data_IF_335561988024
#
_entry.id   IF_335561988024
#
_cell.length_a   1.000
_cell.length_b   1.000
_cell.length_c   1.000
_cell.angle_alpha   90.00
_cell.angle_beta   90.00
_cell.angle_gamma   90.00
#
_symmetry.space_group_name_H-M   'P 1'
#
loop_
_entity.id
_entity.type
_entity.pdbx_description
1 polymer ?
#
# COMPACT_ATOMS: atom_id res chain seq x y z
N UNK A 1 -17.55 -5.18 21.67
CA UNK A 1 -15.99 -5.59 21.86
C UNK A 1 -15.56 -6.95 21.15
N UNK A 2 -15.36 -6.85 20.25
CA UNK A 2 -14.83 -8.46 19.42
C UNK A 2 -13.85 -8.62 19.80
N UNK A 3 -13.40 -9.94 19.92
CA UNK A 3 -12.43 -10.97 20.55
C UNK A 3 -10.84 -10.35 20.29
N UNK A 4 -10.97 -9.79 19.25
CA UNK A 4 -9.80 -8.97 18.06
C UNK A 4 -8.92 -7.67 19.87
N UNK A 5 -9.90 -7.48 20.64
CA UNK A 5 -9.91 -5.77 21.19
C UNK A 5 -8.80 -6.79 22.52
N UNK A 6 -9.49 -8.03 23.17
CA UNK A 6 -9.19 -8.92 24.28
C UNK A 6 -7.69 -9.02 23.61
N UNK A 7 -6.97 -9.41 22.89
CA UNK A 7 -6.09 -10.07 22.38
C UNK A 7 -4.69 -8.85 22.16
N UNK A 8 -4.73 -7.43 22.25
CA UNK A 8 -4.02 -6.30 22.06
C UNK A 8 -2.78 -6.43 23.57
N UNK A 9 -3.30 -7.12 24.55
CA UNK A 9 -2.47 -7.02 25.94
C UNK A 9 -1.75 -8.07 26.29
N UNK A 10 -0.66 -8.34 26.22
CA UNK A 10 0.15 -9.03 26.87
C UNK A 10 0.57 -10.28 25.78
N UNK A 11 1.39 -11.22 26.60
CA UNK A 11 1.93 -12.18 25.93
C UNK A 11 1.18 -12.91 24.66
N UNK A 12 0.04 -13.14 24.92
CA UNK A 12 -1.09 -13.53 24.15
C UNK A 12 -0.73 -13.27 22.83
N UNK A 13 -0.37 -12.12 22.60
CA UNK A 13 -0.77 -11.58 21.05
C UNK A 13 0.76 -11.90 20.65
N UNK A 14 1.93 -12.34 21.04
CA UNK A 14 3.05 -13.13 20.37
C UNK A 14 2.81 -14.95 19.79
N UNK A 15 2.10 -15.51 21.25
CA UNK A 15 1.50 -16.76 20.59
C UNK A 15 1.06 -17.06 19.16
N UNK A 16 0.02 -15.74 18.93
CA UNK A 16 -0.76 -15.81 17.88
C UNK A 16 -0.52 -15.94 16.55
N UNK A 17 0.59 -14.84 16.59
CA UNK A 17 1.50 -14.90 15.77
C UNK A 17 2.18 -15.92 14.87
N UNK A 18 2.75 -17.28 15.80
CA UNK A 18 3.17 -18.41 15.13
C UNK A 18 2.12 -19.36 14.24
N UNK A 19 1.17 -18.90 13.99
CA UNK A 19 -0.22 -20.03 13.95
C UNK A 19 -0.93 -19.71 12.71
N UNK A 20 -1.09 -17.90 12.19
CA UNK A 20 -1.84 -17.75 11.62
C UNK A 20 -1.02 -17.00 10.08
N UNK A 21 -1.10 -17.61 8.89
CA UNK A 21 -0.98 -17.79 7.41
C UNK A 21 -1.96 -16.53 7.07
N UNK A 22 -1.40 -16.12 6.37
CA UNK A 22 -2.27 -14.45 6.25
C UNK A 22 -2.60 -15.07 4.38
N UNK A 23 -3.84 -15.35 3.90
CA UNK A 23 -4.67 -14.89 2.47
C UNK A 23 -4.50 -13.38 2.29
N UNK A 24 -3.55 -13.52 1.01
CA UNK A 24 -3.05 -12.45 0.61
C UNK A 24 -3.81 -11.97 -0.20
N UNK A 25 -5.27 -11.43 -0.58
CA UNK A 25 -5.76 -10.77 -2.02
C UNK A 25 -5.61 -9.36 -2.73
N UNK A 26 -4.76 -9.64 -4.12
CA UNK A 26 -4.94 -8.37 -4.47
C UNK A 26 -5.99 -7.89 -5.08
N UNK A 27 -6.79 -6.86 -4.82
CA UNK A 27 -7.73 -6.51 -5.41
C UNK A 27 -7.54 -5.97 -7.20
N UNK A 28 -8.49 -6.61 -7.37
CA UNK A 28 -8.57 -6.44 -9.15
C UNK A 28 -8.33 -4.89 -9.75
N UNK A 29 -7.57 -4.35 -10.06
CA UNK A 29 -7.03 -3.56 -10.52
C UNK A 29 -8.03 -3.03 -11.43
N UNK A 30 -8.83 -2.46 -11.79
CA UNK A 30 -9.27 -1.71 -13.09
C UNK A 30 -8.93 -0.75 -13.49
N UNK A 31 -7.60 -0.28 -12.58
CA UNK A 31 -6.76 0.81 -12.90
C UNK A 31 -6.33 1.48 -13.71
N UNK A 32 -5.70 0.20 -14.75
CA UNK A 32 -4.85 0.77 -16.41
C UNK A 32 -5.53 0.97 -17.07
N UNK A 33 -6.61 1.55 -17.12
CA UNK A 33 -7.14 1.56 -18.36
C UNK A 33 -7.93 3.43 -18.55
N UNK A 34 -8.02 3.98 -17.39
CA UNK A 34 -8.55 5.59 -17.52
C UNK A 34 -8.23 6.51 -17.00
N UNK A 35 -6.84 6.19 -16.31
CA UNK A 35 -6.51 7.67 -15.40
C UNK A 35 -5.37 8.32 -16.69
N UNK A 36 -5.63 8.75 -17.35
CA UNK A 36 -5.03 9.58 -17.53
C UNK A 36 -4.96 10.97 -16.43
N UNK A 37 -3.22 11.21 -16.13
CA UNK A 37 -3.27 12.23 -15.38
C UNK A 37 -4.21 13.71 -15.07
N UNK A 38 -5.25 13.32 -14.30
CA UNK A 38 -6.15 14.40 -14.19
C UNK A 38 -5.05 15.51 -13.29
N UNK A 39 -4.38 16.87 -14.71
CA UNK A 39 -4.57 17.83 -13.79
C UNK A 39 -5.75 18.59 -12.99
N UNK A 40 -5.86 18.97 -11.91
CA UNK A 40 -6.47 19.74 -11.14
C UNK A 40 -6.04 21.03 -11.23
N UNK A 41 -7.33 21.98 -12.03
CA UNK A 41 -6.72 23.15 -12.04
C UNK A 41 -7.33 23.47 -10.78
N UNK A 42 -7.00 24.58 -10.41
CA UNK A 42 -6.65 25.75 -9.34
C UNK A 42 -6.69 26.75 -10.04
N UNK A 43 -8.19 27.93 -9.75
CA UNK A 43 -7.81 28.71 -10.56
C UNK A 43 -7.35 28.71 -12.54
N UNK A 44 -7.32 29.95 -13.45
CA UNK A 44 -6.93 30.24 -14.28
C UNK A 44 -5.08 30.03 -14.56
N UNK A 45 -4.75 29.57 -13.89
CA UNK A 45 -3.05 29.74 -13.89
C UNK A 45 -1.89 28.98 -13.21
N UNK A 46 -2.61 27.89 -12.27
CA UNK A 46 -1.93 26.89 -11.56
C UNK A 46 -2.44 25.47 -11.97
N UNK A 47 -1.77 24.33 -12.49
CA UNK A 47 -1.71 23.16 -12.74
C UNK A 47 -0.92 22.60 -11.31
N UNK A 48 -1.34 21.51 -10.71
CA UNK A 48 -1.32 21.12 -10.16
C UNK A 48 -0.92 19.46 -9.96
N UNK A 49 -0.43 18.24 -9.56
CA UNK A 49 -0.58 16.54 -9.47
C UNK A 49 -1.37 16.02 -8.30
N UNK A 50 -2.18 15.37 -8.23
CA UNK A 50 -2.27 14.22 -7.59
C UNK A 50 -1.86 13.22 -7.45
N UNK A 51 -1.56 12.41 -6.59
CA UNK A 51 -0.94 10.80 -6.75
C UNK A 51 -2.39 10.06 -7.13
N UNK A 52 -1.89 9.11 -8.10
CA UNK A 52 -3.05 8.09 -8.60
C UNK A 52 -3.55 7.56 -7.69
N UNK A 53 -3.07 7.42 -6.08
CA UNK A 53 -4.08 6.64 -5.27
C UNK A 53 -5.07 7.58 -4.60
N UNK A 54 -4.88 8.87 -4.46
CA UNK A 54 -5.97 9.47 -3.99
C UNK A 54 -6.74 9.58 -5.10
N UNK A 55 -6.79 9.50 -6.29
CA UNK A 55 -7.83 9.94 -7.40
C UNK A 55 -8.60 8.71 -7.89
N UNK A 56 -8.40 7.49 -6.24
CA UNK A 56 -9.26 6.23 -7.07
C UNK A 56 -10.02 5.97 -6.05
N UNK A 57 -11.08 5.02 -5.93
CA UNK A 57 -11.96 4.32 -5.03
C UNK A 57 -11.71 3.58 -4.47
N UNK A 58 -10.74 4.40 -3.61
CA UNK A 58 -10.25 3.40 -2.06
C UNK A 58 -11.21 2.44 -1.29
N UNK A 59 -10.34 1.56 -1.09
CA UNK A 59 -11.04 0.18 0.14
C UNK A 59 -11.31 0.97 1.46
N UNK A 60 -11.89 2.45 1.50
CA UNK A 60 -11.98 3.07 2.88
C UNK A 60 -13.40 3.34 2.64
N UNK A 61 -13.75 3.65 1.18
CA UNK A 61 -15.65 3.94 0.90
C UNK A 61 -16.21 2.84 0.79
N UNK A 62 -17.24 2.92 1.78
CA UNK A 62 -17.85 1.93 1.97
C UNK A 62 -18.61 1.41 0.53
N UNK A 63 -18.97 2.11 -0.03
CA UNK A 63 -19.41 1.86 -1.53
C UNK A 63 -18.57 1.34 -2.57
N UNK A 64 -17.45 1.86 -2.09
CA UNK A 64 -16.59 1.29 -3.48
C UNK A 64 -16.82 -0.29 -3.60
N UNK A 65 -16.33 -0.79 -5.24
CA UNK A 65 -16.28 -2.29 -5.18
C UNK A 65 -15.50 -2.68 -4.69
N UNK A 66 -14.20 -2.30 -4.16
CA UNK A 66 -12.97 -2.72 -3.56
C UNK A 66 -13.08 -3.30 -2.12
N UNK A 67 -14.39 -2.26 -1.47
CA UNK A 67 -15.02 -2.53 -0.23
C UNK A 67 -15.87 -3.92 -0.31
N UNK A 68 -16.63 -3.66 -0.79
CA UNK A 68 -17.52 -4.62 -0.72
C UNK A 68 -16.68 -6.03 -1.40
N UNK A 69 -16.24 -6.40 -2.32
CA UNK A 69 -15.27 -7.17 -2.90
C UNK A 69 -14.49 -7.90 -1.47
N UNK A 70 -13.78 -7.29 -0.58
CA UNK A 70 -13.07 -7.65 0.95
C UNK A 70 -14.17 -7.60 1.61
N UNK A 71 -14.89 -7.34 1.85
CA UNK A 71 -17.00 -7.61 2.70
C UNK A 71 -16.96 -9.10 2.23
N UNK A 72 -17.00 -9.17 0.97
CA UNK A 72 -17.90 -10.39 0.07
C UNK A 72 -16.86 -11.36 0.87
N UNK A 73 -15.44 -11.43 0.33
CA UNK A 73 -14.29 -12.70 0.74
C UNK A 73 -14.36 -13.05 2.11
N UNK A 74 -14.52 -11.69 3.15
CA UNK A 74 -14.28 -11.49 4.40
C UNK A 74 -15.47 -12.43 4.95
N UNK A 75 -16.76 -12.63 4.85
CA UNK A 75 -17.91 -13.36 4.66
C UNK A 75 -17.92 -15.23 4.46
N UNK A 76 -17.40 -15.16 3.05
CA UNK A 76 -17.05 -16.64 2.33
C UNK A 76 -15.95 -17.07 2.99
N UNK A 77 -15.19 -16.53 3.77
CA UNK A 77 -14.12 -17.28 4.70
C UNK A 77 -14.67 -18.01 5.56
N UNK A 78 -15.75 -16.91 6.54
CA UNK A 78 -16.35 -17.07 7.79
C UNK A 78 -17.69 -18.37 7.09
N UNK A 79 -17.88 -18.19 6.19
CA UNK A 79 -18.97 -18.94 5.85
C UNK A 79 -18.52 -20.19 5.79
N UNK A 80 -17.43 -20.73 5.06
CA UNK A 80 -16.32 -21.66 5.23
C UNK A 80 -15.75 -22.31 6.45
N UNK A 81 -16.28 -21.53 7.63
CA UNK A 81 -16.31 -22.08 8.90
C UNK A 81 -14.79 -21.45 9.35
N UNK A 82 -14.26 -20.20 9.04
CA UNK A 82 -12.77 -20.07 9.52
C UNK A 82 -12.92 -18.28 10.38
N UNK A 83 -12.90 -18.77 11.50
CA UNK A 83 -12.37 -17.34 11.96
C UNK A 83 -11.52 -16.24 11.09
N UNK A 84 -12.29 -15.18 10.90
CA UNK A 84 -10.98 -13.86 10.31
C UNK A 84 -10.66 -12.88 10.55
N UNK A 85 -10.06 -12.39 11.15
CA UNK A 85 -9.67 -11.12 11.39
C UNK A 85 -8.67 -10.01 10.19
N UNK A 86 -9.59 -8.81 9.42
CA UNK A 86 -8.71 -8.24 8.34
C UNK A 86 -8.44 -6.82 8.82
N UNK A 87 -7.42 -6.77 7.90
CA UNK A 87 -6.65 -5.40 7.71
C UNK A 87 -7.32 -4.39 7.44
N UNK A 88 -8.29 -3.86 6.81
CA UNK A 88 -9.36 -2.76 7.09
C UNK A 88 -9.27 -2.46 8.41
N UNK A 89 -9.77 -2.62 9.28
CA UNK A 89 -9.62 -2.40 10.76
C UNK A 89 -8.23 -2.43 11.27
N UNK A 90 -7.07 -2.56 11.42
CA UNK A 90 -6.21 -3.06 12.24
C UNK A 90 -5.45 -2.77 11.78
N UNK A 91 -4.54 -2.74 10.12
CA UNK A 91 -3.19 -2.54 10.04
C UNK A 91 -2.70 -3.78 10.85
N UNK A 92 -2.94 -4.78 10.60
CA UNK A 92 -2.83 -6.27 11.14
C UNK A 92 -1.16 -6.91 10.82
N UNK A 93 -1.27 -6.45 9.55
CA UNK A 93 -0.15 -7.54 9.37
C UNK A 93 1.41 -6.41 8.41
N UNK A 94 2.83 -6.10 7.73
CA UNK A 94 3.37 -5.89 7.28
C UNK A 94 3.08 -6.28 5.52
N UNK A 95 1.97 -6.20 5.22
CA UNK A 95 1.35 -6.14 3.88
C UNK A 95 1.89 -6.55 2.41
N UNK A 96 2.96 -5.48 2.81
CA UNK A 96 3.97 -5.71 1.81
C UNK A 96 5.15 -7.32 2.06
N UNK A 97 5.46 -7.26 2.95
CA UNK A 97 6.31 -8.72 3.49
C UNK A 97 5.76 -9.69 3.41
N UNK A 98 4.48 -9.70 3.61
CA UNK A 98 3.51 -10.90 3.46
C UNK A 98 2.94 -11.08 2.32
N UNK A 99 3.29 -10.11 1.39
CA UNK A 99 2.89 -10.70 0.12
C UNK A 99 3.78 -11.42 -0.62
N UNK A 100 5.24 -10.81 -0.32
CA UNK A 100 6.19 -11.43 -0.81
C UNK A 100 6.38 -12.98 -0.36
N UNK A 101 6.06 -13.17 0.80
CA UNK A 101 6.49 -14.70 1.37
C UNK A 101 5.16 -15.06 0.80
N UNK A 102 4.13 -14.53 0.50
CA UNK A 102 3.21 -15.78 -0.08
C UNK A 102 3.25 -15.78 -2.00
N UNK A 103 4.20 -15.47 -2.47
CA UNK A 103 4.94 -15.34 -3.64
C UNK A 103 4.00 -14.48 -4.71
N UNK A 104 3.08 -13.40 -4.44
CA UNK A 104 2.43 -13.05 -5.38
C UNK A 104 2.79 -11.60 -5.84
N UNK A 105 4.70 -11.40 -5.23
CA UNK A 105 5.11 -10.28 -5.94
C UNK A 105 6.45 -9.97 -5.49
N UNK A 106 6.86 -8.83 -5.57
CA UNK A 106 8.60 -8.53 -5.03
C UNK A 106 8.19 -7.33 -4.38
N UNK A 107 9.06 -6.89 -3.51
CA UNK A 107 9.54 -5.45 -2.97
C UNK A 107 10.57 -4.90 -3.99
N UNK A 108 10.55 -4.07 -4.63
CA UNK A 108 11.85 -3.13 -5.21
C UNK A 108 12.03 -1.84 -4.34
N UNK A 109 13.44 -1.42 -5.07
CA UNK A 109 14.53 -0.70 -4.79
C UNK A 109 13.93 0.52 -4.46
N UNK A 110 12.62 1.02 -4.76
CA UNK A 110 11.64 1.89 -4.14
C UNK A 110 11.07 1.44 -2.96
N UNK A 111 10.85 0.60 -2.61
CA UNK A 111 10.00 -0.11 -1.32
C UNK A 111 8.56 -0.36 -1.95
N UNK A 112 8.37 0.05 -2.87
CA UNK A 112 7.11 -0.18 -3.32
C UNK A 112 6.76 -2.11 -3.93
N UNK A 113 5.92 -2.39 -3.66
CA UNK A 113 5.32 -4.09 -3.76
C UNK A 113 4.71 -3.86 -5.08
N UNK A 114 5.54 -4.61 -6.38
CA UNK A 114 5.24 -5.31 -7.34
C UNK A 114 4.62 -6.82 -7.73
N UNK A 115 3.33 -6.61 -8.68
CA UNK A 115 3.11 -7.86 -8.82
C UNK A 115 3.46 -7.60 -10.32
N UNK A 116 2.97 -9.24 -11.01
CA UNK A 116 3.36 -9.28 -12.74
C UNK A 116 1.94 -7.97 -13.53
N UNK A 117 0.85 -7.92 -12.56
CA UNK A 117 0.65 -6.09 -13.04
C UNK A 117 0.79 -4.74 -12.91
N UNK A 118 2.02 -4.87 -11.90
CA UNK A 118 2.55 -3.58 -11.44
C UNK A 118 2.28 -3.16 -10.35
N UNK A 119 2.90 -2.01 -9.69
CA UNK A 119 2.84 -1.74 -8.56
C UNK A 119 1.71 -1.04 -7.98
N UNK A 120 0.94 -0.44 -8.59
CA UNK A 120 -0.85 0.42 -8.61
C UNK A 120 -1.33 -0.97 -8.76
N UNK A 121 -1.39 -1.49 -7.06
CA UNK A 121 -2.22 -2.55 -6.29
C UNK A 121 -2.68 -2.29 -4.98
N UNK A 122 -3.84 -2.46 -4.44
CA UNK A 122 -4.14 -2.77 -3.41
C UNK A 122 -3.78 -3.94 -3.06
N UNK A 123 -2.94 -4.01 -1.60
CA UNK A 123 -2.56 -5.03 -0.80
C UNK A 123 -3.77 -5.41 0.30
N UNK A 124 -4.40 -6.58 0.53
CA UNK A 124 -4.96 -6.54 1.54
C UNK A 124 -4.38 -8.23 2.45
N UNK A 125 -4.78 -8.26 3.38
CA UNK A 125 -4.47 -9.57 4.42
C UNK A 125 -5.64 -9.90 4.89
N UNK A 126 -5.89 -11.37 4.83
CA UNK A 126 -6.84 -12.02 5.84
C UNK A 126 -6.22 -12.69 6.52
N UNK A 127 -6.08 -12.34 8.07
CA UNK A 127 -5.77 -13.33 9.37
C UNK A 127 -6.92 -14.48 9.11
N UNK A 128 -6.63 -16.05 9.48
CA UNK A 128 -7.57 -16.60 9.13
C UNK A 128 -6.60 -17.50 10.62
N UNK A 129 -7.61 -18.51 11.01
CA UNK A 129 -7.12 -19.48 12.58
C UNK A 129 -6.59 -21.05 11.74
N UNK A 130 -6.65 -21.44 10.64
CA UNK A 130 -6.02 -22.69 9.60
C UNK A 130 -4.81 -22.31 8.83
N UNK A 131 -4.10 -22.95 8.92
CA UNK A 131 -2.47 -22.76 8.51
C UNK A 131 -2.94 -23.31 6.96
N UNK A 132 -2.53 -22.21 5.83
CA UNK A 132 -2.60 -22.18 4.37
C UNK A 132 -1.19 -22.56 4.48
N UNK A 133 -1.24 -24.20 3.15
CA UNK A 133 0.30 -24.79 2.73
C UNK A 133 0.09 -23.63 1.87
N UNK A 134 -0.42 -23.16 0.87
CA UNK A 134 -0.32 -23.09 -0.65
C UNK A 134 0.57 -21.46 -0.52
N UNK A 135 1.85 -21.89 -1.29
CA UNK A 135 2.56 -20.70 -1.39
C UNK A 135 2.57 -20.55 -3.32
N UNK A 136 2.49 -19.24 -3.85
CA UNK A 136 2.76 -19.19 -5.44
C UNK A 136 4.35 -18.78 -5.47
N UNK A 137 5.38 -19.20 -6.41
CA UNK A 137 6.18 -18.70 -7.22
C UNK A 137 5.95 -17.93 -7.85
N UNK A 138 6.45 -16.59 -8.18
CA UNK A 138 5.93 -15.35 -9.00
C UNK A 138 7.45 -15.43 -9.92
N UNK A 139 7.59 -15.18 -11.04
CA UNK A 139 8.39 -15.00 -12.23
C UNK A 139 8.50 -13.28 -12.06
N UNK A 140 8.59 -12.73 -11.48
CA UNK A 140 8.61 -10.89 -11.55
C UNK A 140 10.50 -11.42 -11.05
N UNK A 141 11.13 -10.43 -12.11
CA UNK A 141 12.40 -10.14 -11.96
C UNK A 141 12.40 -8.82 -11.15
N UNK A 142 13.78 -8.97 -10.14
CA UNK A 142 13.91 -8.06 -9.30
C UNK A 142 14.84 -6.14 -10.36
N UNK A 143 15.22 -5.39 -9.45
CA UNK A 143 15.53 -4.52 -10.49
C UNK A 143 17.18 -5.20 -10.41
N UNK A 144 17.89 -4.94 -11.86
CA UNK A 144 18.97 -4.67 -12.23
C UNK A 144 19.82 -4.12 -11.36
N UNK A 145 21.07 -5.04 -10.70
CA UNK A 145 21.98 -4.41 -9.86
C UNK A 145 22.18 -2.76 -9.93
N UNK A 146 22.69 -2.16 -11.41
CA UNK A 146 23.12 -1.31 -11.18
C UNK A 146 21.87 0.03 -11.75
N UNK A 147 20.60 -1.07 -11.69
CA UNK A 147 19.13 0.30 -11.63
C UNK A 147 19.05 1.14 -10.29
N UNK A 148 18.85 2.40 -10.81
CA UNK A 148 18.51 3.52 -10.17
C UNK A 148 17.72 4.50 -10.49
N UNK A 149 16.91 4.28 -10.91
CA UNK A 149 15.71 5.27 -11.55
C UNK A 149 15.24 5.63 -10.71
N UNK A 150 14.36 5.23 -9.97
CA UNK A 150 13.37 5.67 -9.02
C UNK A 150 13.78 6.47 -7.78
N UNK A 151 15.68 6.44 -7.61
CA UNK A 151 16.26 7.29 -7.21
C UNK A 151 16.29 8.61 -7.87
N UNK A 152 17.08 8.48 -8.84
CA UNK A 152 17.16 9.94 -9.27
C UNK A 152 15.78 10.72 -10.03
N UNK A 153 14.39 9.79 -9.98
CA UNK A 153 13.66 10.45 -10.53
C UNK A 153 12.89 11.09 -9.20
N UNK A 154 13.33 10.64 -8.11
CA UNK A 154 12.69 11.50 -6.80
C UNK A 154 13.14 13.21 -6.47
N UNK A 155 12.17 14.07 -6.68
CA UNK A 155 12.73 15.15 -6.45
C UNK A 155 12.81 15.81 -5.55
N UNK A 156 13.22 15.07 -4.18
CA UNK A 156 13.35 15.60 -3.02
C UNK A 156 14.61 14.38 -2.58
N UNK A 157 15.13 13.16 -3.62
CA UNK A 157 16.14 12.54 -2.86
C UNK A 157 15.84 11.77 -1.77
N UNK A 158 14.56 11.13 -1.61
CA UNK A 158 14.80 10.91 -0.59
C UNK A 158 14.46 9.51 -0.17
N UNK A 159 15.34 8.84 -1.33
CA UNK A 159 15.17 7.30 -1.82
C UNK A 159 17.12 7.02 -1.30
N UNK A 160 17.36 7.48 -0.32
CA UNK A 160 18.73 7.37 -0.25
C UNK A 160 19.42 6.23 -0.51
N UNK A 161 18.95 5.52 -0.66
CA UNK A 161 19.86 4.03 -0.89
C UNK A 161 18.23 2.56 -1.61
N UNK A 162 18.89 1.73 -2.51
CA UNK A 162 17.83 0.65 -2.51
C UNK A 162 17.19 0.22 -1.18
N UNK A 163 15.29 0.18 -1.41
CA UNK A 163 15.27 -0.12 -0.06
C UNK A 163 14.89 0.73 1.03
N UNK A 164 15.86 2.47 0.74
CA UNK A 164 15.88 3.23 2.07
C UNK A 164 15.11 4.01 1.53
N UNK A 165 14.04 4.58 2.49
CA UNK A 165 13.27 5.94 1.99
C UNK A 165 13.26 7.10 3.19
N UNK A 166 13.82 8.13 3.61
CA UNK A 166 13.71 8.78 4.45
C UNK A 166 12.37 9.24 4.37
N UNK A 167 11.36 9.14 5.17
CA UNK A 167 9.73 9.97 5.22
C UNK A 167 10.00 11.22 5.42
N UNK A 168 11.00 12.07 6.40
CA UNK A 168 10.94 13.77 6.67
C UNK A 168 11.07 14.44 4.86
N UNK A 169 11.76 13.51 4.54
CA UNK A 169 12.24 14.28 3.03
C UNK A 169 10.60 13.49 1.86
N UNK A 170 10.20 12.91 2.04
CA UNK A 170 9.26 12.49 0.66
C UNK A 170 8.16 12.90 0.82
N UNK A 171 8.26 13.44 -0.51
CA UNK A 171 6.92 14.57 -1.04
C UNK A 171 5.50 13.78 -0.82
N UNK A 172 5.16 12.08 -0.74
CA UNK A 172 3.86 11.78 -0.71
C UNK A 172 3.78 12.14 0.92
N UNK A 173 4.87 11.61 1.80
CA UNK A 173 5.06 11.81 3.09
C UNK A 173 4.54 13.44 3.94
N UNK A 174 5.17 14.46 3.57
CA UNK A 174 5.32 15.42 3.74
C UNK A 174 3.72 16.54 3.33
N UNK A 175 3.07 15.67 1.75
CA UNK A 175 1.88 16.30 1.60
C UNK A 175 0.49 16.13 1.98
N UNK A 176 0.69 14.68 2.87
CA UNK A 176 -0.67 13.72 2.95
C UNK A 176 -0.77 13.45 4.43
N UNK A 177 0.63 13.64 5.37
CA UNK A 177 0.06 13.32 6.91
C UNK A 177 -0.04 14.73 7.34
N UNK A 178 -0.66 14.69 8.30
CA UNK A 178 -0.96 15.81 9.28
C UNK A 178 0.32 16.11 9.75
N UNK A 179 0.14 17.50 10.23
CA UNK A 179 1.08 18.31 11.34
C UNK A 179 2.22 18.95 10.40
N UNK A 180 2.42 19.05 9.48
CA UNK A 180 3.26 19.60 8.37
C UNK A 180 2.62 20.80 7.63
N UNK A 181 3.54 21.96 8.14
CA UNK A 181 3.26 23.63 7.77
C UNK A 181 3.90 23.33 6.42
N UNK A 182 3.27 22.92 5.37
CA UNK A 182 3.91 23.25 3.82
C UNK A 182 4.33 24.62 3.46
N UNK A 183 3.87 25.72 4.46
CA UNK A 183 4.36 27.11 3.66
C UNK A 183 5.81 27.21 3.95
N UNK A 184 6.21 26.46 5.64
CA UNK A 184 7.41 26.67 5.95
C UNK A 184 8.28 25.34 5.56
N UNK A 185 8.09 24.59 5.07
CA UNK A 185 8.67 23.61 4.03
C UNK A 185 9.70 23.31 4.02
N UNK A 186 11.08 23.25 4.00
CA UNK A 186 12.49 24.36 3.30
C UNK A 186 12.44 23.28 1.51
N UNK A 187 11.98 22.08 1.65
CA UNK A 187 11.69 21.51 0.74
C UNK A 187 10.72 21.67 -0.56
N UNK A 188 9.91 22.78 -0.37
CA UNK A 188 8.44 22.83 -1.00
C UNK A 188 9.12 23.38 -2.31
N UNK A 189 10.26 24.01 -2.37
CA UNK A 189 10.45 23.90 -4.08
C UNK A 189 10.83 22.81 -4.67
N UNK A 190 11.25 22.00 -4.13
CA UNK A 190 11.60 20.40 -4.97
C UNK A 190 10.33 19.56 -4.90
N UNK A 191 8.87 20.07 -4.89
CA UNK A 191 7.87 19.23 -4.90
C UNK A 191 7.26 19.42 -6.09
N UNK A 192 7.29 20.22 -7.31
CA UNK A 192 7.96 20.24 -8.78
C UNK A 192 6.25 20.68 -8.90
N UNK A 193 5.30 19.99 -9.50
CA UNK A 193 3.96 20.33 -9.59
C UNK A 193 3.07 19.23 -8.17
N UNK A 194 3.62 18.58 -7.71
CA UNK A 194 2.77 17.52 -6.64
C UNK A 194 2.37 18.51 -5.63
N UNK A 195 1.03 18.39 -5.12
CA UNK A 195 0.29 19.15 -4.52
C UNK A 195 -0.30 18.20 -3.36
N UNK A 196 -0.61 16.79 -3.57
CA UNK A 196 -1.01 15.97 -2.58
C UNK A 196 -0.73 14.34 -3.20
N UNK A 197 -0.05 13.18 -2.41
CA UNK A 197 1.09 12.42 -2.50
C UNK A 197 2.14 12.97 -4.12
N UNK A 198 2.62 11.47 -4.27
CA UNK A 198 3.86 11.84 -5.39
C UNK A 198 3.92 10.26 -6.15
N UNK A 199 3.83 10.31 -7.46
CA UNK A 199 4.40 9.07 -8.18
C UNK A 199 5.44 9.26 -8.61
N UNK A 200 6.43 9.94 -8.49
CA UNK A 200 7.94 10.10 -9.10
C UNK A 200 8.35 8.51 -8.94
N UNK A 201 8.85 8.14 -8.27
CA UNK A 201 9.58 6.73 -8.04
C UNK A 201 8.00 5.43 -8.13
#
# INVERSE_FOLDING_TARGET
MTAAKKKRTGKAAYEVSTHFFTAIVTGNCRWQTQLEEKEIRWGQRMKGRVAKYYLTDGRRHTDSEGYKTSVAFEKYLADCGLQVATDRDFGITALRWAGMKAGIGIIRKNNFFYTEKGSYQYLEAFLIDEPLQYIVENQIRPCAEKCNLCMRSCPTESLEAPYMMCRNTCVSCLTTWDGWDLRTEPLQNKFEKWIYGCDAC
#
